data_IF_353449332844
#
_entry.id   IF_353449332844
#
_cell.length_a   1.000
_cell.length_b   1.000
_cell.length_c   1.000
_cell.angle_alpha   90.00
_cell.angle_beta   90.00
_cell.angle_gamma   90.00
#
_symmetry.space_group_name_H-M   'P 1'
#
loop_
_entity.id
_entity.type
_entity.pdbx_description
1 polymer ?
#
# COMPACT_ATOMS: atom_id res chain seq x y z
N UNK A 1 11.68 9.77 -9.28
CA UNK A 1 11.39 9.48 -7.90
C UNK A 1 11.04 8.61 -7.23
N UNK A 2 11.71 7.97 -6.34
CA UNK A 2 11.33 6.57 -5.50
C UNK A 2 10.16 6.04 -5.37
N UNK A 3 9.02 7.17 -5.42
CA UNK A 3 7.86 6.96 -3.96
C UNK A 3 7.16 5.85 -4.66
N UNK A 4 7.73 4.72 -5.68
CA UNK A 4 6.46 3.48 -5.95
C UNK A 4 6.65 2.93 -5.24
N UNK A 5 8.11 2.38 -4.87
CA UNK A 5 9.03 1.08 -4.52
C UNK A 5 8.30 0.92 -2.80
N UNK A 6 7.56 1.48 -2.29
CA UNK A 6 6.83 1.16 -0.92
C UNK A 6 5.78 0.57 -1.26
N UNK A 7 4.90 0.80 -2.20
CA UNK A 7 3.41 0.62 -2.65
C UNK A 7 4.09 -0.73 -3.08
N UNK A 8 4.93 -0.83 -3.62
CA UNK A 8 5.14 -2.31 -4.73
C UNK A 8 5.39 -3.36 -3.53
N UNK A 9 6.20 -3.19 -2.66
CA UNK A 9 7.08 -3.74 -1.60
C UNK A 9 5.47 -4.26 -0.97
N UNK A 10 4.65 -2.81 -0.39
CA UNK A 10 3.35 -3.33 0.77
C UNK A 10 2.78 -4.91 -0.29
N UNK A 11 2.09 -3.89 -1.08
CA UNK A 11 1.43 -4.88 -2.07
C UNK A 11 1.80 -6.67 -1.85
N UNK A 12 2.80 -6.59 -2.26
CA UNK A 12 3.67 -8.05 -1.93
C UNK A 12 3.50 -8.30 -0.59
N UNK A 13 3.81 -7.85 0.22
CA UNK A 13 3.39 -8.26 1.38
C UNK A 13 1.72 -8.73 1.88
N UNK A 14 1.28 -7.97 1.42
CA UNK A 14 -0.25 -7.85 1.31
C UNK A 14 -0.88 -9.28 0.68
N UNK A 15 -0.39 -9.04 -0.57
CA UNK A 15 -0.77 -10.50 -1.17
C UNK A 15 0.00 -11.67 -0.77
N UNK A 16 1.26 -11.73 -0.33
CA UNK A 16 1.60 -12.78 0.50
C UNK A 16 0.53 -13.27 1.46
N UNK A 17 0.15 -13.10 2.19
CA UNK A 17 -1.48 -12.98 3.27
C UNK A 17 -2.26 -13.65 2.89
N UNK A 18 -2.80 -12.99 1.53
CA UNK A 18 -3.92 -13.24 0.77
C UNK A 18 -3.85 -14.61 0.39
N UNK A 19 -2.53 -15.11 -0.06
CA UNK A 19 -2.20 -15.70 -1.48
C UNK A 19 -1.78 -17.48 -0.15
N UNK A 20 -1.71 -16.81 0.96
CA UNK A 20 -1.59 -18.37 1.94
C UNK A 20 -3.13 -18.80 2.32
N UNK A 21 -3.93 -17.41 2.49
CA UNK A 21 -5.30 -17.79 2.71
C UNK A 21 -6.11 -18.39 1.75
N UNK A 22 -5.75 -18.11 0.19
CA UNK A 22 -6.43 -18.83 -0.65
C UNK A 22 -5.89 -20.40 -1.27
N UNK A 23 -4.44 -20.12 -0.71
CA UNK A 23 -3.61 -21.59 -0.58
C UNK A 23 -4.22 -22.67 -0.02
N UNK A 24 -5.17 -22.34 1.25
CA UNK A 24 -5.60 -22.84 2.03
C UNK A 24 -5.02 -23.27 3.48
N UNK A 25 -3.33 -22.85 3.19
CA UNK A 25 -2.60 -23.04 4.25
C UNK A 25 -2.44 -22.47 5.63
N UNK A 26 -3.49 -20.88 5.44
CA UNK A 26 -4.09 -20.12 6.66
C UNK A 26 -5.42 -20.75 6.68
N UNK A 27 -6.16 -20.53 7.72
CA UNK A 27 -7.48 -20.01 7.89
C UNK A 27 -8.04 -18.68 7.79
N UNK A 28 -9.38 -18.63 7.89
CA UNK A 28 -9.88 -17.07 8.07
C UNK A 28 -9.23 -17.08 9.22
N UNK A 29 -9.23 -17.46 10.42
CA UNK A 29 -8.99 -16.64 11.95
C UNK A 29 -7.54 -16.53 11.94
N UNK A 30 -6.64 -17.26 11.20
CA UNK A 30 -5.30 -16.97 11.13
C UNK A 30 -4.47 -15.30 10.30
N UNK A 31 -5.29 -15.35 9.31
CA UNK A 31 -5.44 -13.91 8.15
C UNK A 31 -6.08 -13.38 8.94
N UNK A 32 -6.91 -13.23 9.85
CA UNK A 32 -7.61 -12.55 10.30
C UNK A 32 -6.50 -11.47 11.40
N UNK A 33 -6.10 -12.70 12.31
CA UNK A 33 -5.48 -11.69 13.04
C UNK A 33 -3.84 -11.23 12.55
N UNK A 34 -3.55 -11.59 11.86
CA UNK A 34 -2.48 -11.12 11.32
C UNK A 34 -2.52 -9.70 10.21
N UNK A 35 -3.71 -9.54 9.74
CA UNK A 35 -3.98 -8.34 9.28
C UNK A 35 -4.27 -7.50 10.84
N UNK A 36 -5.07 -7.92 11.66
CA UNK A 36 -5.38 -7.00 12.98
C UNK A 36 -4.05 -6.54 13.60
N UNK A 37 -2.66 -7.86 13.25
CA UNK A 37 -1.57 -7.66 14.38
C UNK A 37 -1.01 -6.23 13.45
N UNK A 38 -1.27 -6.18 11.97
CA UNK A 38 -0.27 -5.19 10.80
C UNK A 38 -1.04 -3.97 11.32
N UNK A 39 -2.39 -3.85 11.51
CA UNK A 39 -2.98 -2.84 12.06
C UNK A 39 -2.67 -2.54 13.12
N UNK A 40 -2.58 -2.83 14.56
CA UNK A 40 -2.21 -2.71 16.15
C UNK A 40 -0.81 -2.54 15.90
N UNK A 41 0.29 -2.88 14.85
CA UNK A 41 1.07 -2.27 15.43
C UNK A 41 1.71 -1.25 14.68
N UNK A 42 0.78 -1.00 13.51
CA UNK A 42 1.20 0.73 13.42
C UNK A 42 0.55 1.52 14.32
N UNK A 43 -0.64 1.41 14.42
CA UNK A 43 -1.46 2.22 15.66
C UNK A 43 -0.65 2.29 16.88
N UNK A 44 0.14 1.09 17.34
CA UNK A 44 0.84 1.37 18.70
C UNK A 44 2.66 1.91 17.95
N UNK A 45 2.76 2.51 17.65
CA UNK A 45 4.16 2.79 17.11
C UNK A 45 4.05 4.05 17.47
N UNK A 46 5.26 4.34 18.52
CA UNK A 46 5.23 5.40 19.29
C UNK A 46 5.68 6.85 18.64
N UNK A 47 5.33 7.29 17.36
CA UNK A 47 5.18 8.30 16.62
C UNK A 47 3.62 8.53 16.78
N UNK A 48 2.55 7.21 16.78
CA UNK A 48 1.04 7.73 16.69
C UNK A 48 0.39 8.31 17.76
N UNK A 49 1.02 8.45 18.89
CA UNK A 49 0.53 9.02 20.20
C UNK A 49 0.43 10.60 20.13
N UNK A 50 0.30 11.21 18.90
CA UNK A 50 0.63 13.09 19.69
C UNK A 50 -0.55 13.87 18.89
N UNK A 51 -1.46 12.94 18.73
CA UNK A 51 -3.06 13.56 18.00
C UNK A 51 -4.28 13.17 19.15
N UNK A 52 -5.08 14.62 19.23
CA UNK A 52 -6.08 14.20 20.04
C UNK A 52 -7.46 13.25 19.52
N UNK A 53 -8.37 12.79 20.66
CA UNK A 53 -9.52 11.56 20.53
C UNK A 53 -10.40 11.84 20.09
N UNK A 54 -10.28 13.13 18.99
CA UNK A 54 -11.53 13.34 17.88
C UNK A 54 -10.92 13.32 16.79
N UNK A 55 -9.98 13.46 16.15
CA UNK A 55 -8.79 12.92 15.16
C UNK A 55 -8.64 11.36 14.94
N UNK A 56 -9.35 10.56 15.44
CA UNK A 56 -8.90 9.37 15.02
C UNK A 56 -9.18 8.74 13.97
N UNK A 57 -9.33 9.22 12.87
CA UNK A 57 -9.67 8.58 11.65
C UNK A 57 -7.73 8.85 10.80
N UNK A 58 -7.42 7.61 11.41
CA UNK A 58 -6.16 7.42 10.74
C UNK A 58 -5.14 8.42 10.30
N UNK A 59 -4.58 8.84 11.69
CA UNK A 59 -3.29 9.71 11.08
C UNK A 59 -2.39 9.05 12.36
N UNK A 60 -0.88 9.39 11.67
CA UNK A 60 -0.06 10.32 12.00
C UNK A 60 1.35 10.26 10.57
N UNK A 61 1.90 11.86 10.74
CA UNK A 61 2.90 11.56 9.88
C UNK A 61 4.57 11.40 10.12
N UNK A 62 5.33 10.84 9.68
CA UNK A 62 6.49 10.18 10.11
C UNK A 62 7.46 10.64 9.06
N UNK A 63 8.30 12.07 8.96
CA UNK A 63 10.09 11.59 9.40
C UNK A 63 10.48 11.77 7.38
N UNK A 64 10.47 13.27 6.72
CA UNK A 64 11.23 13.74 5.85
C UNK A 64 12.43 13.62 5.97
N UNK A 65 13.16 13.66 4.70
CA UNK A 65 14.94 13.36 4.39
C UNK A 65 15.78 13.82 5.63
N UNK A 66 16.64 12.94 5.30
CA UNK A 66 17.74 13.07 6.31
C UNK A 66 19.15 11.92 6.02
N UNK A 67 19.66 12.69 4.90
CA UNK A 67 21.12 12.02 4.38
C UNK A 67 22.14 12.50 5.20
N UNK A 68 22.81 11.72 6.16
CA UNK A 68 23.79 12.02 6.74
C UNK A 68 23.16 12.41 8.40
N UNK A 69 23.02 11.06 9.00
CA UNK A 69 23.16 10.81 10.86
C UNK A 69 23.24 9.45 11.06
N UNK A 70 24.73 8.99 11.15
CA UNK A 70 25.37 7.75 12.18
C UNK A 70 25.31 6.46 12.01
N UNK A 71 25.53 5.87 11.83
CA UNK A 71 26.30 4.83 11.71
C UNK A 71 26.04 3.57 13.15
N UNK A 72 25.03 4.08 13.42
CA UNK A 72 24.93 3.06 15.19
C UNK A 72 23.18 2.98 15.52
N UNK A 73 22.57 3.24 14.62
CA UNK A 73 20.80 2.94 14.87
C UNK A 73 20.36 2.30 13.83
N UNK A 74 20.81 1.54 13.34
CA UNK A 74 20.11 0.67 12.49
C UNK A 74 19.10 -0.53 12.53
N UNK A 75 18.77 -0.08 13.91
CA UNK A 75 17.65 -0.92 14.26
C UNK A 75 16.39 -0.40 14.47
N UNK A 76 16.34 0.61 14.89
CA UNK A 76 15.60 2.19 14.74
C UNK A 76 14.93 2.00 13.75
N UNK A 77 15.56 2.40 12.66
CA UNK A 77 15.02 3.44 11.45
C UNK A 77 14.77 2.54 10.22
N UNK A 78 15.03 1.55 10.30
CA UNK A 78 14.94 0.36 9.11
C UNK A 78 13.01 0.11 8.67
N UNK A 79 12.80 0.13 9.92
CA UNK A 79 11.25 -0.83 10.31
C UNK A 79 9.68 0.07 9.93
N UNK A 80 9.77 1.49 8.76
CA UNK A 80 8.48 1.48 9.39
C UNK A 80 7.81 1.62 7.68
N UNK A 81 8.52 1.30 6.62
CA UNK A 81 7.79 1.39 4.94
C UNK A 81 7.11 0.14 4.70
N UNK A 82 7.65 -0.77 5.00
CA UNK A 82 6.86 -2.55 4.78
C UNK A 82 5.41 -2.52 5.76
N UNK A 83 4.87 -1.91 6.57
CA UNK A 83 3.47 -2.29 7.31
C UNK A 83 2.98 -1.39 6.83
N UNK A 84 3.24 0.12 6.18
CA UNK A 84 2.29 1.26 5.65
C UNK A 84 2.25 0.66 4.19
N UNK A 85 2.87 0.31 3.38
CA UNK A 85 2.48 -0.14 1.97
C UNK A 85 1.25 -1.21 1.86
N UNK A 86 1.84 -2.47 2.91
CA UNK A 86 0.79 -3.40 3.32
C UNK A 86 -0.55 -3.05 3.75
N UNK A 87 -0.94 -2.26 4.95
CA UNK A 87 -2.29 -1.76 4.96
C UNK A 87 -2.90 -0.92 3.88
N UNK A 88 -2.01 0.23 3.45
CA UNK A 88 -2.55 0.83 2.37
C UNK A 88 -3.41 -0.21 1.05
N UNK A 89 -2.37 -1.00 0.93
CA UNK A 89 -3.01 -2.38 -0.08
C UNK A 89 -4.26 -2.86 0.70
N UNK A 90 -4.06 -3.70 1.70
CA UNK A 90 -5.26 -4.24 2.43
C UNK A 90 -6.77 -2.80 2.32
N UNK A 91 -6.40 -1.62 2.69
CA UNK A 91 -7.44 -0.61 2.77
C UNK A 91 -8.11 -0.07 1.47
N UNK A 92 -6.77 -0.42 0.28
CA UNK A 92 -6.99 -0.23 -0.68
C UNK A 92 -8.43 -1.09 -1.41
N UNK A 93 -8.02 -2.97 -0.95
CA UNK A 93 -8.92 -3.48 -1.71
C UNK A 93 -10.17 -3.54 -0.47
N UNK A 94 -10.67 -3.90 0.62
CA UNK A 94 -11.77 -3.53 1.50
C UNK A 94 -12.56 -2.17 0.84
N UNK A 95 -11.91 -0.92 0.22
CA UNK A 95 -12.25 -0.09 0.59
C UNK A 95 -13.16 -0.13 -0.82
N UNK A 96 -12.59 -0.86 -1.99
CA UNK A 96 -13.12 -0.95 -3.11
C UNK A 96 -14.21 -2.04 -3.09
N UNK A 97 -13.99 -3.05 -2.29
CA UNK A 97 -14.94 -4.25 -2.53
C UNK A 97 -16.37 -3.64 -1.98
N UNK A 98 -15.79 -2.51 -1.36
CA UNK A 98 -16.98 -2.05 0.12
C UNK A 98 -17.70 -1.02 -0.78
N UNK A 99 -17.28 -0.28 -1.87
CA UNK A 99 -17.79 0.86 -2.82
C UNK A 99 -18.60 -0.24 -3.96
N UNK A 100 -18.03 -1.23 -3.75
CA UNK A 100 -18.39 -2.12 -5.54
C UNK A 100 -19.43 -3.05 -4.85
N UNK A 101 -19.83 -3.50 -3.97
CA UNK A 101 -20.20 -4.48 -3.67
C UNK A 101 -20.02 -5.99 -3.53
N UNK A 102 -18.77 -5.69 -3.86
CA UNK A 102 -17.59 -7.09 -3.99
C UNK A 102 -17.24 -7.13 -4.96
N UNK A 103 -18.02 -6.38 -6.22
CA UNK A 103 -17.66 -6.57 -7.75
C UNK A 103 -16.35 -6.22 -8.02
N UNK A 104 -15.69 -5.66 -7.25
CA UNK A 104 -14.07 -5.01 -7.65
C UNK A 104 -13.16 -5.21 -6.55
N UNK A 105 -12.05 -5.18 -6.63
CA UNK A 105 -10.86 -5.60 -5.66
C UNK A 105 -9.30 -4.94 -6.46
N UNK A 106 -8.67 -5.29 -5.87
CA UNK A 106 -7.23 -4.77 -5.83
C UNK A 106 -6.97 -5.67 -6.84
N UNK A 107 -7.55 -7.31 -7.12
CA UNK A 107 -6.69 -7.98 -8.13
C UNK A 107 -7.08 -7.43 -9.39
N UNK A 108 -8.16 -6.96 -9.27
CA UNK A 108 -8.31 -5.98 -10.62
C UNK A 108 -7.92 -5.03 -11.26
N UNK A 109 -7.41 -4.31 -10.82
CA UNK A 109 -6.28 -3.22 -10.46
C UNK A 109 -5.00 -3.95 -10.53
N UNK A 110 -4.47 -4.78 -10.29
CA UNK A 110 -2.92 -5.08 -10.31
C UNK A 110 -3.06 -6.14 -12.20
N UNK A 111 -4.06 -6.84 -12.43
CA UNK A 111 -4.17 -7.54 -13.29
C UNK A 111 -4.67 -6.10 -14.46
N UNK A 112 -5.41 -5.40 -14.53
CA UNK A 112 -5.41 -4.39 -14.92
C UNK A 112 -3.94 -3.70 -15.65
N UNK A 113 -3.22 -2.97 -14.48
CA UNK A 113 -1.60 -2.58 -14.34
C UNK A 113 -0.97 -3.35 -15.19
N UNK A 114 -0.92 -4.70 -15.00
CA UNK A 114 0.19 -5.49 -15.48
C UNK A 114 -0.60 -5.89 -17.31
N UNK A 115 -1.77 -5.50 -17.38
CA UNK A 115 -1.94 -5.79 -19.16
C UNK A 115 -1.51 -4.18 -19.60
N UNK A 116 -1.81 -2.93 -19.02
CA UNK A 116 -1.43 -1.77 -19.80
C UNK A 116 -0.03 -1.67 -19.27
N UNK A 117 0.49 -1.73 -18.25
CA UNK A 117 2.36 -1.31 -18.15
C UNK A 117 3.22 -2.00 -18.62
N UNK A 118 3.01 -3.86 -18.57
CA UNK A 118 3.96 -4.68 -19.37
C UNK A 118 3.53 -5.42 -20.28
N UNK A 119 2.01 -5.99 -20.84
CA UNK A 119 2.26 -6.60 -21.70
C UNK A 119 1.75 -5.65 -23.20
N UNK A 120 0.96 -4.56 -22.93
CA UNK A 120 1.32 -3.60 -24.31
C UNK A 120 1.42 -2.29 -24.26
N UNK A 121 2.31 -1.46 -23.41
CA UNK A 121 3.08 -0.79 -23.34
C UNK A 121 4.38 -1.19 -24.34
N UNK A 122 5.19 -0.42 -24.91
CA UNK A 122 6.23 0.18 -25.51
C UNK A 122 7.74 -0.66 -24.11
N UNK A 123 8.44 -1.28 -24.96
CA UNK A 123 9.75 -1.56 -24.13
C UNK A 123 10.38 -0.57 -23.84
N UNK A 124 10.63 -0.61 -22.30
CA UNK A 124 11.40 0.96 -21.75
C UNK A 124 12.92 0.57 -22.49
N UNK A 125 13.39 -0.78 -22.64
CA UNK A 125 14.56 -1.37 -23.07
C UNK A 125 14.76 -2.39 -23.86
N UNK A 126 15.94 -2.93 -24.73
CA UNK A 126 15.89 -3.86 -25.15
C UNK A 126 15.88 -5.16 -23.93
N UNK A 127 16.42 -5.13 -22.98
CA UNK A 127 16.25 -5.69 -21.71
C UNK A 127 14.78 -5.37 -20.57
N UNK A 128 14.29 -4.71 -20.94
CA UNK A 128 13.23 -4.20 -19.85
C UNK A 128 11.89 -4.08 -20.98
N UNK A 129 11.01 -5.44 -20.84
CA UNK A 129 9.54 -5.54 -21.46
C UNK A 129 8.72 -4.24 -20.78
N UNK A 130 7.89 -3.39 -21.53
CA UNK A 130 6.66 -2.67 -21.07
C UNK A 130 7.32 -1.30 -20.50
N UNK A 131 6.83 -0.89 -19.46
CA UNK A 131 7.18 0.49 -18.65
C UNK A 131 7.04 0.47 -17.39
N UNK A 132 7.70 1.34 -16.26
CA UNK A 132 7.43 1.50 -15.12
C UNK A 132 6.49 1.81 -15.16
N UNK A 133 5.48 1.86 -14.07
CA UNK A 133 4.54 2.79 -13.06
C UNK A 133 5.05 3.77 -12.47
N UNK A 134 3.90 4.81 -12.60
CA UNK A 134 3.88 6.01 -11.05
C UNK A 134 2.70 5.61 -10.52
N UNK A 135 2.84 6.36 -9.25
CA UNK A 135 2.03 6.06 -8.31
C UNK A 135 0.48 6.67 -8.81
N UNK A 136 0.59 7.97 -9.86
CA UNK A 136 -0.35 8.20 -10.51
C UNK A 136 -1.33 7.39 -11.34
N UNK A 137 -0.50 7.15 -11.89
CA UNK A 137 -0.65 5.21 -12.71
C UNK A 137 -1.77 4.79 -11.87
N UNK A 138 -1.03 4.29 -10.94
CA UNK A 138 -1.88 3.23 -9.82
C UNK A 138 -3.03 3.93 -9.75
N UNK A 139 -2.98 5.18 -8.66
CA UNK A 139 -4.71 5.80 -8.64
C UNK A 139 -5.42 5.69 -9.81
N UNK A 140 -5.36 6.40 -11.02
CA UNK A 140 -5.77 6.04 -12.35
C UNK A 140 -6.52 4.92 -12.72
N UNK A 141 -5.56 3.93 -12.47
CA UNK A 141 -6.29 2.28 -13.04
C UNK A 141 -7.21 2.07 -12.02
N UNK A 142 -6.89 2.39 -10.48
CA UNK A 142 -7.65 2.03 -9.65
C UNK A 142 -9.15 2.48 -9.26
N UNK A 143 -9.20 3.96 -10.20
CA UNK A 143 -10.29 4.82 -9.55
C UNK A 143 -11.01 4.04 -11.31
N UNK A 144 -10.44 4.14 -12.28
CA UNK A 144 -10.96 3.53 -13.54
C UNK A 144 -11.71 2.20 -13.26
N UNK A 145 -10.77 0.75 -13.01
CA UNK A 145 -11.03 -0.15 -12.33
C UNK A 145 -12.59 -0.29 -11.16
N UNK A 146 -12.86 0.31 -10.57
CA UNK A 146 -13.68 0.24 -9.84
C UNK A 146 -14.78 1.21 -10.08
N UNK A 147 -14.45 2.21 -10.73
CA UNK A 147 -15.61 3.16 -10.59
C UNK A 147 -16.10 4.05 -9.95
N UNK A 148 -14.88 4.53 -8.66
CA UNK A 148 -14.86 5.62 -7.21
C UNK A 148 -13.97 6.50 -7.40
N UNK A 149 -14.31 7.29 -6.86
CA UNK A 149 -13.09 8.54 -6.62
C UNK A 149 -12.27 8.07 -5.26
N UNK A 150 -11.18 7.46 -6.06
CA UNK A 150 -10.07 7.22 -5.09
C UNK A 150 -9.01 8.64 -4.42
N UNK A 151 -9.35 9.64 -5.15
CA UNK A 151 -8.56 11.00 -4.72
C UNK A 151 -7.69 11.21 -3.32
N UNK A 152 -9.58 11.25 -2.46
CA UNK A 152 -8.64 11.41 -1.36
C UNK A 152 -7.88 10.74 -0.22
N UNK A 153 -8.34 9.46 -0.92
CA UNK A 153 -7.55 8.33 -0.39
C UNK A 153 -5.85 8.21 -0.94
N UNK A 154 -5.55 8.70 -2.19
CA UNK A 154 -4.68 9.01 -2.57
C UNK A 154 -3.49 10.06 -1.90
N UNK A 155 -4.42 10.86 -1.56
CA UNK A 155 -3.96 12.45 -0.93
C UNK A 155 -3.40 11.74 -0.08
N UNK A 156 -4.42 11.23 1.16
CA UNK A 156 -3.78 11.37 2.27
C UNK A 156 -3.21 10.35 2.58
N UNK A 157 -2.95 8.90 1.85
CA UNK A 157 -2.27 7.79 2.71
C UNK A 157 -0.69 7.29 1.58
N UNK A 158 -0.81 8.09 0.43
CA UNK A 158 0.00 7.44 -0.55
C UNK A 158 1.20 8.18 -1.36
N UNK A 159 0.36 10.45 -1.37
CA UNK A 159 1.15 11.60 -1.49
C UNK A 159 1.61 12.25 -0.53
N UNK A 160 0.88 12.40 0.88
CA UNK A 160 0.91 12.93 1.73
C UNK A 160 2.50 12.74 2.69
N UNK A 161 3.63 13.28 2.64
CA UNK A 161 4.72 13.16 3.57
C UNK A 161 3.79 14.58 4.47
N UNK A 162 3.13 14.34 5.66
CA UNK A 162 2.44 15.68 6.43
C UNK A 162 3.42 16.08 7.01
N UNK A 163 3.21 17.02 7.16
CA UNK A 163 4.39 18.64 7.50
C UNK A 163 4.83 18.59 8.91
#
# INVERSE_FOLDING_TARGET
STRGLFVAEGFTNYYGHVMLRRAGLWDDARFLRRESRTISGIENAPGSRLQSAEDASLYAPFIDDAPHAQKTNLENTAISYYPKGELVGMVLDLLMRGRTGGKKSLDDVMRAMYDEFYLKSPNNSYYLRGRGYHVEDLQRVATQVSGVDLTEFFDRYVRSPEK
#
